data_IF_839522295430
#
_entry.id   IF_839522295430
#
_cell.length_a   1.000
_cell.length_b   1.000
_cell.length_c   1.000
_cell.angle_alpha   90.00
_cell.angle_beta   90.00
_cell.angle_gamma   90.00
#
_symmetry.space_group_name_H-M   'P 1'
#
loop_
_entity.id
_entity.type
_entity.pdbx_description
1 polymer ?
#
# COMPACT_ATOMS: atom_id res chain seq x y z
N UNK A 1 -6.14 -4.12 -0.13
CA UNK A 1 -5.01 -4.47 -0.96
C UNK A 1 -4.12 -4.29 -0.46
N UNK A 2 -3.63 -3.58 0.37
CA UNK A 2 -1.99 -3.30 0.73
C UNK A 2 -2.20 -3.57 2.43
N UNK A 3 -2.85 -4.94 2.62
CA UNK A 3 -2.86 -5.40 3.35
C UNK A 3 -2.62 -7.68 4.04
N UNK A 4 -1.47 -7.91 4.33
CA UNK A 4 -1.47 -8.80 4.27
C UNK A 4 -1.99 -9.97 5.13
N UNK A 5 -2.84 -9.48 5.81
CA UNK A 5 -3.75 -10.64 6.63
C UNK A 5 -5.26 -10.63 5.76
N UNK A 6 -5.20 -10.53 4.58
CA UNK A 6 -6.14 -10.22 3.85
C UNK A 6 -6.66 -12.11 3.26
N UNK A 7 -7.48 -12.67 4.23
CA UNK A 7 -7.48 -14.08 4.11
C UNK A 7 -8.38 -14.66 2.52
N UNK A 8 -7.90 -15.30 1.72
CA UNK A 8 -9.03 -15.61 0.82
C UNK A 8 -8.97 -17.22 0.33
N UNK A 9 -9.62 -18.02 0.27
CA UNK A 9 -9.68 -19.49 -0.68
C UNK A 9 -9.02 -19.38 -1.54
N UNK A 10 -8.33 -20.74 -1.82
CA UNK A 10 -7.56 -20.85 -2.80
C UNK A 10 -7.53 -20.58 -4.11
N UNK A 11 -8.96 -20.91 -4.13
CA UNK A 11 -9.35 -20.61 -6.09
C UNK A 11 -9.77 -19.40 -6.10
N UNK A 12 -10.10 -18.08 -5.11
CA UNK A 12 -9.52 -16.63 -5.02
C UNK A 12 -8.44 -15.79 -5.74
N UNK A 13 -8.11 -15.30 -6.48
CA UNK A 13 -6.79 -14.54 -6.79
C UNK A 13 -7.08 -13.45 -6.09
N UNK A 14 -6.09 -13.45 -5.04
CA UNK A 14 -5.08 -12.26 -4.88
C UNK A 14 -4.84 -10.93 -5.58
N UNK A 15 -5.66 -10.23 -5.52
CA UNK A 15 -5.61 -8.42 -6.20
C UNK A 15 -3.82 -8.04 -5.86
N UNK A 16 -3.69 -8.26 -4.18
CA UNK A 16 -2.33 -7.72 -3.09
C UNK A 16 -1.17 -8.42 -4.61
N UNK A 17 -1.43 -9.73 -4.32
CA UNK A 17 0.01 -10.69 -4.98
C UNK A 17 0.39 -10.20 -6.47
N UNK A 18 -1.13 -10.32 -6.96
CA UNK A 18 -1.37 -9.66 -8.50
C UNK A 18 -0.63 -7.80 -8.52
N UNK A 19 -1.08 -7.15 -7.70
CA UNK A 19 0.09 -5.89 -7.66
C UNK A 19 1.31 -5.97 -7.11
N UNK A 20 1.90 -6.92 -6.31
CA UNK A 20 3.00 -6.78 -5.84
C UNK A 20 4.01 -7.58 -7.17
N UNK A 21 3.20 -8.77 -7.69
CA UNK A 21 4.09 -9.01 -8.99
C UNK A 21 4.69 -8.02 -10.32
N UNK A 22 3.30 -7.42 -10.29
CA UNK A 22 3.22 -5.73 -11.47
C UNK A 22 4.35 -4.81 -10.99
N UNK A 23 4.48 -5.09 -9.59
CA UNK A 23 5.43 -3.99 -9.41
C UNK A 23 7.16 -4.47 -9.33
N UNK A 24 7.05 -5.47 -8.82
CA UNK A 24 8.41 -6.23 -8.73
C UNK A 24 8.94 -6.48 -10.15
N UNK A 25 7.86 -6.62 -11.43
CA UNK A 25 8.31 -7.04 -12.75
C UNK A 25 8.28 -5.70 -13.46
N UNK A 26 7.94 -4.31 -12.75
CA UNK A 26 8.56 -3.10 -13.87
C UNK A 26 9.51 -2.30 -13.08
N UNK A 27 9.87 -2.27 -11.87
CA UNK A 27 10.23 -2.09 -10.77
C UNK A 27 9.69 -0.76 -10.35
N UNK A 28 8.28 -0.65 -9.55
CA UNK A 28 7.55 0.15 -9.02
C UNK A 28 7.54 0.11 -7.76
N UNK A 29 7.58 1.15 -7.43
CA UNK A 29 6.41 1.55 -5.52
C UNK A 29 5.50 1.88 -5.64
N UNK A 30 4.20 0.54 -4.78
CA UNK A 30 2.69 1.18 -4.46
C UNK A 30 2.83 1.52 -3.20
N UNK A 31 2.34 2.88 -3.75
CA UNK A 31 2.40 3.95 -2.79
C UNK A 31 0.73 4.07 -2.09
N UNK A 32 0.65 3.81 -0.66
CA UNK A 32 -0.08 3.92 0.29
C UNK A 32 -0.77 5.01 0.79
N UNK A 33 -1.54 6.03 0.58
CA UNK A 33 -2.09 7.06 1.70
C UNK A 33 -2.03 6.41 3.07
N UNK A 34 -0.38 7.24 4.16
CA UNK A 34 -0.76 6.34 5.13
C UNK A 34 -1.50 6.47 6.28
N UNK A 35 -2.64 8.15 6.39
CA UNK A 35 -3.23 8.33 6.75
C UNK A 35 -4.65 7.79 6.78
N UNK A 36 -4.99 7.02 5.53
CA UNK A 36 -6.25 6.69 5.09
C UNK A 36 -6.06 5.26 5.14
N UNK A 37 -5.06 4.61 5.42
CA UNK A 37 -4.51 3.16 5.40
C UNK A 37 -4.25 3.05 7.05
N UNK A 38 -3.77 3.97 8.07
CA UNK A 38 -4.14 3.92 9.47
C UNK A 38 -5.52 3.92 10.11
N UNK A 39 -6.14 4.93 9.16
CA UNK A 39 -7.26 5.09 9.88
C UNK A 39 -8.34 3.39 9.40
N UNK A 40 -7.97 2.71 8.81
CA UNK A 40 -8.69 1.26 8.43
C UNK A 40 -7.90 0.11 8.75
N UNK A 41 -6.78 0.31 10.03
CA UNK A 41 -6.07 -0.74 10.62
C UNK A 41 -4.77 -0.93 9.90
N UNK A 42 -4.39 -0.24 8.54
CA UNK A 42 -3.31 -0.82 8.12
C UNK A 42 -2.26 -0.14 8.21
N UNK A 43 -1.04 -0.63 8.37
CA UNK A 43 -0.21 -0.38 9.09
C UNK A 43 1.37 -1.03 8.92
N UNK A 44 2.40 -0.51 8.45
CA UNK A 44 3.82 -0.91 8.67
C UNK A 44 4.86 -0.87 10.07
N UNK A 45 5.31 -1.48 10.47
CA UNK A 45 6.30 -1.30 11.32
C UNK A 45 6.84 -0.21 12.22
N UNK A 46 7.28 0.42 11.49
CA UNK A 46 7.33 1.98 11.86
C UNK A 46 6.21 2.48 12.63
N UNK A 47 5.01 2.88 11.98
CA UNK A 47 3.83 3.41 12.42
C UNK A 47 3.40 2.49 13.76
N UNK A 48 3.49 1.09 13.31
CA UNK A 48 2.63 0.17 14.65
C UNK A 48 3.20 0.58 15.60
N UNK A 49 4.63 0.89 15.94
CA UNK A 49 5.79 1.17 16.72
C UNK A 49 5.61 3.20 17.55
N UNK A 50 5.10 3.66 16.81
CA UNK A 50 4.94 5.34 16.93
C UNK A 50 3.21 5.45 17.55
N UNK A 51 2.52 4.70 17.14
CA UNK A 51 1.52 4.82 17.77
C UNK A 51 0.68 3.45 18.78
N UNK A 52 1.89 2.60 18.88
CA UNK A 52 1.45 1.72 20.05
C UNK A 52 0.81 0.75 19.82
N UNK A 53 0.48 0.34 18.17
CA UNK A 53 -0.57 -0.79 17.90
C UNK A 53 0.45 -2.21 17.99
N UNK A 54 -0.42 -3.41 18.23
CA UNK A 54 -0.27 -4.43 18.50
C UNK A 54 0.16 -4.91 16.80
N UNK A 55 1.26 -5.01 16.12
CA UNK A 55 1.99 -5.83 15.27
C UNK A 55 1.48 -4.65 13.77
N UNK A 56 2.27 -5.45 12.75
CA UNK A 56 2.01 -4.31 11.21
C UNK A 56 1.39 -5.35 10.51
N UNK A 57 0.63 -4.97 9.82
CA UNK A 57 -0.13 -5.88 8.25
C UNK A 57 0.27 -5.28 6.70
N UNK A 58 0.83 -4.17 6.80
CA UNK A 58 1.45 -3.92 5.29
C UNK A 58 1.81 -5.00 4.46
N UNK A 59 1.08 -5.16 3.12
CA UNK A 59 1.82 -6.47 2.66
C UNK A 59 3.27 -5.86 1.85
N UNK A 60 3.85 -6.62 1.32
CA UNK A 60 5.28 -6.51 0.60
C UNK A 60 5.33 -5.84 -0.41
N UNK A 61 6.25 -4.82 -0.76
CA UNK A 61 6.36 -4.02 -1.82
C UNK A 61 5.25 -2.66 -2.36
N UNK A 62 4.48 -2.71 -1.12
CA UNK A 62 3.27 -1.11 -0.79
C UNK A 62 4.14 -0.99 0.00
N UNK A 63 4.11 0.59 0.46
CA UNK A 63 4.93 1.91 1.02
C UNK A 63 3.89 2.54 1.03
N UNK A 64 3.80 3.22 2.47
CA UNK A 64 3.07 4.13 3.13
C UNK A 64 3.51 5.47 3.21
N UNK A 65 2.60 6.35 2.51
CA UNK A 65 3.60 7.69 2.05
C UNK A 65 2.42 9.06 2.71
N UNK A 66 3.01 10.18 2.87
CA UNK A 66 2.27 11.36 3.17
C UNK A 66 1.62 11.45 1.57
N UNK A 67 -0.05 12.28 1.75
CA UNK A 67 -0.66 13.06 0.74
C UNK A 67 0.54 13.72 0.03
N UNK A 68 1.57 14.41 0.18
CA UNK A 68 2.68 15.17 -0.16
C UNK A 68 3.18 14.38 -1.13
N UNK A 69 3.42 13.18 -1.16
CA UNK A 69 3.95 12.04 -2.48
C UNK A 69 3.22 12.15 -2.95
N UNK A 70 1.92 12.06 -3.29
CA UNK A 70 0.56 12.13 -3.95
C UNK A 70 0.68 13.48 -4.96
N UNK A 71 0.59 14.56 -4.17
CA UNK A 71 0.94 15.99 -4.67
C UNK A 71 2.03 16.16 -5.95
N UNK A 72 3.67 15.74 -5.12
CA UNK A 72 4.51 15.77 -6.45
C UNK A 72 4.84 14.97 -7.26
N UNK A 73 4.12 13.99 -7.21
CA UNK A 73 3.75 13.06 -8.74
C UNK A 73 2.38 13.60 -9.59
N UNK A 74 1.61 14.11 -8.90
CA UNK A 74 0.42 15.08 -9.55
C UNK A 74 0.61 16.35 -10.16
N UNK A 75 2.16 16.59 -9.79
CA UNK A 75 2.36 18.08 -10.41
C UNK A 75 3.52 17.68 -11.48
N UNK A 76 4.00 16.31 -11.72
CA UNK A 76 5.20 16.12 -12.76
C UNK A 76 4.60 14.84 -13.75
N UNK A 77 3.23 14.67 -13.18
CA UNK A 77 2.41 13.66 -14.29
C UNK A 77 1.73 14.10 -15.33
N UNK A 78 1.98 14.09 -16.48
CA UNK A 78 1.40 14.21 -18.02
C UNK A 78 -0.02 14.08 -17.71
N UNK A 79 -0.47 12.90 -17.03
CA UNK A 79 -1.91 12.01 -17.52
C UNK A 79 -1.61 11.08 -16.03
N UNK A 80 -3.30 11.49 -15.43
CA UNK A 80 -3.40 11.01 -14.31
C UNK A 80 -4.69 9.81 -14.53
N UNK A 81 -4.22 8.86 -14.31
CA UNK A 81 -5.66 7.87 -14.46
C UNK A 81 -6.36 7.42 -13.04
N UNK A 82 -7.58 7.79 -12.63
CA UNK A 82 -8.42 7.34 -11.45
C UNK A 82 -9.25 6.45 -11.85
N UNK A 83 -10.29 5.66 -10.47
CA UNK A 83 -10.21 4.38 -11.01
C UNK A 83 -11.69 4.92 -9.35
#
# INVERSE_FOLDING_TARGET
>A
LANRLIWLPEDIESMAKNWQHFAMSHDLTIQVCVSAALARGVTDADNATRHQLQGDNLADGFELVGLGELAMHLHSAKTVYQF
#
